data_IF_177347964617
#
_entry.id   IF_177347964617
#
_cell.length_a   1.000
_cell.length_b   1.000
_cell.length_c   1.000
_cell.angle_alpha   90.00
_cell.angle_beta   90.00
_cell.angle_gamma   90.00
#
_symmetry.space_group_name_H-M   'P 1'
#
loop_
_entity.id
_entity.type
_entity.pdbx_description
1 polymer ?
#
# COMPACT_ATOMS: atom_id res chain seq x y z
N UNK A 1 -20.57 -39.59 -4.60
CA UNK A 1 -21.60 -39.58 -3.70
C UNK A 1 -21.76 -38.31 -3.05
N UNK A 2 -22.05 -37.18 -3.26
CA UNK A 2 -21.91 -35.75 -2.62
C UNK A 2 -23.15 -35.54 -1.49
N UNK A 3 -22.72 -35.47 -0.38
CA UNK A 3 -23.51 -35.39 1.03
C UNK A 3 -23.90 -33.86 0.72
N UNK A 4 -24.74 -33.47 1.12
CA UNK A 4 -25.32 -32.10 1.40
C UNK A 4 -25.11 -31.80 2.99
N UNK A 5 -24.23 -30.41 3.24
CA UNK A 5 -24.53 -30.16 4.50
C UNK A 5 -25.15 -29.93 5.72
N UNK A 6 -25.39 -30.42 6.85
CA UNK A 6 -25.98 -30.50 7.89
C UNK A 6 -26.24 -28.85 8.34
N UNK A 7 -27.02 -28.52 8.96
CA UNK A 7 -27.69 -27.04 9.45
C UNK A 7 -26.30 -26.95 10.59
N UNK A 8 -25.76 -26.35 11.19
CA UNK A 8 -24.97 -26.04 12.17
C UNK A 8 -23.51 -26.61 12.06
N UNK A 9 -23.32 -28.09 11.07
CA UNK A 9 -21.92 -28.63 11.15
C UNK A 9 -20.87 -27.62 10.65
N UNK A 10 -21.08 -26.21 10.52
CA UNK A 10 -20.40 -25.59 9.68
C UNK A 10 -18.62 -25.12 10.05
N UNK A 11 -18.54 -25.68 11.29
CA UNK A 11 -17.34 -25.95 12.05
C UNK A 11 -16.39 -26.52 12.84
N UNK A 12 -17.23 -27.92 12.65
CA UNK A 12 -16.73 -29.39 12.47
C UNK A 12 -15.47 -28.78 12.20
N UNK A 13 -14.33 -29.44 13.00
CA UNK A 13 -12.85 -29.56 12.38
C UNK A 13 -13.14 -30.38 11.12
N UNK A 14 -13.33 -31.26 10.19
CA UNK A 14 -13.53 -31.90 9.47
C UNK A 14 -14.12 -31.09 8.61
N UNK A 15 -14.88 -29.95 8.69
CA UNK A 15 -15.78 -29.04 7.27
C UNK A 15 -14.85 -27.95 7.26
N UNK A 16 -13.59 -27.40 8.36
CA UNK A 16 -12.75 -26.48 7.94
C UNK A 16 -11.16 -26.92 7.49
N UNK A 17 -11.00 -26.30 6.26
CA UNK A 17 -9.86 -26.30 5.79
C UNK A 17 -8.86 -25.72 6.44
N UNK A 18 -7.63 -26.75 6.88
CA UNK A 18 -6.79 -25.55 7.90
C UNK A 18 -5.81 -25.23 6.61
N UNK A 19 -6.06 -23.73 6.49
CA UNK A 19 -5.16 -22.81 5.91
C UNK A 19 -3.80 -22.58 6.18
N UNK A 20 -2.62 -23.13 4.98
CA UNK A 20 -1.44 -23.25 5.59
C UNK A 20 -1.26 -21.74 5.53
N UNK A 21 -0.64 -21.45 7.22
CA UNK A 21 -0.17 -20.37 7.13
C UNK A 21 1.46 -20.51 7.08
N UNK A 22 2.48 -19.36 5.55
CA UNK A 22 3.16 -19.77 5.88
C UNK A 22 4.42 -19.65 6.57
N UNK A 23 4.21 -19.29 8.00
CA UNK A 23 5.12 -18.41 9.04
C UNK A 23 5.22 -17.15 8.90
N UNK A 24 5.10 -16.33 7.50
CA UNK A 24 5.46 -15.19 7.10
C UNK A 24 4.57 -14.34 8.18
N UNK A 25 5.35 -13.07 8.36
CA UNK A 25 4.07 -11.63 9.26
C UNK A 25 4.08 -10.93 7.72
N UNK A 26 3.33 -10.39 8.10
CA UNK A 26 2.71 -8.88 7.33
C UNK A 26 2.59 -7.71 8.13
N UNK A 27 3.12 -6.20 7.97
CA UNK A 27 2.73 -5.12 8.57
C UNK A 27 2.08 -4.46 7.36
N UNK A 28 0.61 -3.91 7.70
CA UNK A 28 -0.14 -3.06 6.91
C UNK A 28 0.90 -1.89 6.62
N UNK A 29 0.66 -0.94 5.62
CA UNK A 29 1.19 0.63 6.10
C UNK A 29 0.21 1.44 5.54
N UNK A 30 0.36 2.59 5.49
CA UNK A 30 -0.07 3.66 4.97
C UNK A 30 0.80 4.75 4.94
N UNK A 31 1.00 5.41 3.83
CA UNK A 31 1.87 6.47 3.56
C UNK A 31 1.67 7.26 2.47
N UNK A 32 2.00 8.69 2.19
CA UNK A 32 1.58 9.57 1.07
C UNK A 32 2.79 9.76 0.37
N UNK A 33 3.04 10.84 -0.69
CA UNK A 33 4.46 10.92 -1.26
C UNK A 33 3.64 12.12 -2.17
N UNK A 34 4.36 13.35 -2.43
CA UNK A 34 4.05 14.43 -3.31
C UNK A 34 5.60 14.31 -4.38
N UNK A 35 5.30 15.55 -5.51
CA UNK A 35 6.56 15.90 -6.34
C UNK A 35 7.91 16.53 -5.62
N UNK A 36 7.43 16.89 -4.23
CA UNK A 36 8.87 17.49 -3.28
C UNK A 36 9.21 16.51 -2.61
N UNK A 37 8.48 15.04 -2.01
CA UNK A 37 9.26 14.32 -1.76
C UNK A 37 8.24 12.96 -0.64
N UNK A 38 8.49 12.57 0.70
CA UNK A 38 7.93 11.75 1.36
C UNK A 38 7.18 12.47 2.34
N UNK A 39 6.19 12.14 2.63
CA UNK A 39 4.95 12.30 4.17
C UNK A 39 5.40 11.49 4.70
N UNK A 40 4.60 11.58 6.11
CA UNK A 40 4.63 10.42 6.93
C UNK A 40 4.19 8.93 6.70
N UNK A 41 4.32 7.82 7.37
CA UNK A 41 4.24 6.57 6.88
C UNK A 41 3.27 6.22 8.69
N UNK A 42 2.47 5.28 8.12
CA UNK A 42 2.22 4.82 9.44
C UNK A 42 1.66 3.30 9.61
N UNK A 43 1.99 2.55 10.43
CA UNK A 43 1.43 1.15 10.24
C UNK A 43 0.10 1.07 10.84
N UNK A 44 -0.40 0.22 10.07
CA UNK A 44 -2.27 0.56 10.05
C UNK A 44 -2.59 -1.42 10.21
N UNK A 45 -3.81 -1.52 11.11
CA UNK A 45 -4.48 -2.38 11.20
C UNK A 45 -5.36 -2.76 9.56
N UNK A 46 -6.02 -4.18 9.60
CA UNK A 46 -6.75 -4.21 8.65
C UNK A 46 -7.65 -3.43 8.01
N UNK A 47 -8.09 -2.70 7.30
CA UNK A 47 -8.31 -1.54 7.11
C UNK A 47 -10.51 -1.74 6.80
N UNK A 48 -10.72 -0.78 7.74
CA UNK A 48 -12.27 -0.75 7.49
C UNK A 48 -12.32 0.95 7.09
N UNK A 49 -13.64 1.58 6.20
CA UNK A 49 -14.11 2.46 5.77
C UNK A 49 -13.43 3.99 7.18
N UNK A 50 -14.18 3.67 8.48
CA UNK A 50 -14.34 4.38 8.98
C UNK A 50 -12.58 4.80 9.82
N UNK A 51 -12.17 3.55 9.58
CA UNK A 51 -10.46 3.78 10.06
C UNK A 51 -9.67 4.43 9.14
N UNK A 52 -10.08 4.69 8.14
CA UNK A 52 -9.33 4.91 7.19
C UNK A 52 -9.73 6.51 6.83
N UNK A 53 -11.23 6.89 7.38
CA UNK A 53 -11.56 8.18 7.48
C UNK A 53 -10.71 9.26 8.74
N UNK A 54 -10.35 7.94 9.69
CA UNK A 54 -9.52 8.65 11.15
C UNK A 54 -8.28 8.85 10.53
N UNK A 55 -7.69 7.94 9.53
CA UNK A 55 -6.13 7.60 9.44
C UNK A 55 -6.23 9.93 8.37
N UNK A 56 -7.29 10.02 7.62
CA UNK A 56 -6.89 11.10 6.65
C UNK A 56 -7.07 12.24 7.38
N UNK A 57 -7.82 11.88 8.60
CA UNK A 57 -8.34 13.35 9.31
C UNK A 57 -7.26 13.66 10.53
N UNK A 58 -6.58 12.44 10.71
CA UNK A 58 -5.55 12.43 12.10
C UNK A 58 -4.18 12.84 11.38
N UNK A 59 -4.19 11.62 10.93
CA UNK A 59 -2.54 11.62 10.48
C UNK A 59 -2.21 11.96 9.05
N UNK A 60 -3.10 12.21 8.13
CA UNK A 60 -2.73 12.56 6.72
C UNK A 60 -2.37 14.14 6.91
N UNK A 61 -4.00 14.85 6.93
CA UNK A 61 -4.26 16.30 6.90
C UNK A 61 -3.11 16.90 7.59
N UNK A 62 -3.09 16.75 8.84
CA UNK A 62 -1.97 17.55 9.79
C UNK A 62 -0.55 17.11 9.54
N UNK A 63 -0.23 15.83 8.91
CA UNK A 63 0.95 15.93 8.58
C UNK A 63 1.27 16.45 7.05
N UNK A 64 0.34 16.75 6.68
CA UNK A 64 0.73 17.24 5.04
C UNK A 64 0.41 19.08 5.12
N UNK A 65 0.10 19.29 5.87
CA UNK A 65 0.23 20.60 6.19
C UNK A 65 1.47 21.39 6.95
N UNK A 66 1.77 20.36 7.79
CA UNK A 66 2.88 20.88 8.61
C UNK A 66 4.15 20.77 7.43
N UNK A 67 4.15 19.53 6.44
CA UNK A 67 5.52 19.46 5.79
C UNK A 67 5.00 20.30 4.75
N UNK A 68 3.91 20.73 4.35
CA UNK A 68 3.77 21.42 2.48
C UNK A 68 2.80 22.91 3.39
N UNK A 69 3.25 24.09 4.28
CA UNK A 69 2.45 24.84 5.07
C UNK A 69 2.01 25.95 3.88
N UNK A 70 1.02 26.27 3.78
CA UNK A 70 0.42 27.73 2.90
C UNK A 70 -0.07 26.98 1.44
N UNK A 71 -0.36 25.72 1.15
CA UNK A 71 -0.84 24.89 0.17
C UNK A 71 -2.60 25.01 0.01
N UNK A 72 -3.35 26.07 -0.10
CA UNK A 72 -4.69 25.72 -0.48
C UNK A 72 -5.69 24.70 -0.74
N UNK A 73 -4.61 23.94 -1.70
CA UNK A 73 -5.11 22.88 -2.48
C UNK A 73 -4.47 21.95 -3.07
N UNK A 74 -5.15 20.24 -2.41
CA UNK A 74 -4.29 19.27 -2.69
C UNK A 74 -5.64 18.21 -3.54
N UNK A 75 -4.54 17.64 -4.36
CA UNK A 75 -5.57 16.76 -5.09
C UNK A 75 -4.59 15.36 -4.58
N UNK A 76 -5.59 14.10 -3.65
CA UNK A 76 -5.20 13.47 -3.27
C UNK A 76 -5.58 12.28 -4.50
N UNK A 77 -4.41 11.44 -4.85
CA UNK A 77 -4.92 10.33 -6.03
C UNK A 77 -4.58 8.88 -4.79
N UNK A 78 -5.37 8.30 -5.11
CA UNK A 78 -5.98 6.82 -4.20
C UNK A 78 -6.33 5.46 -5.25
N UNK A 79 -5.53 4.50 -4.75
CA UNK A 79 -6.25 3.29 -5.95
C UNK A 79 -7.58 2.96 -5.24
N UNK A 80 -8.42 2.24 -7.05
CA UNK A 80 -9.53 1.26 -6.92
C UNK A 80 -9.73 0.25 -6.01
N UNK A 81 -8.99 0.50 -4.65
CA UNK A 81 -9.58 -0.60 -3.91
C UNK A 81 -10.81 -0.49 -3.58
N UNK A 82 -11.82 -1.32 -3.37
CA UNK A 82 -13.49 -0.76 -2.75
C UNK A 82 -13.52 -0.31 -1.71
N UNK A 83 -12.49 -0.07 -1.33
CA UNK A 83 -12.24 1.26 -0.09
C UNK A 83 -11.70 2.83 -0.47
N UNK A 84 -10.63 1.93 -1.38
CA UNK A 84 -10.06 3.41 -2.15
C UNK A 84 -10.16 4.24 -3.34
N UNK A 85 -10.83 3.28 -4.02
CA UNK A 85 -11.08 4.12 -5.67
C UNK A 85 -10.22 4.96 -6.51
N UNK A 86 -9.23 4.94 -6.92
CA UNK A 86 -8.68 5.39 -8.15
C UNK A 86 -6.95 5.55 -8.02
N UNK A 87 -6.39 4.71 -9.12
CA UNK A 87 -4.92 4.22 -9.31
C UNK A 87 -3.63 4.81 -9.30
N UNK A 88 -2.97 5.27 -8.22
CA UNK A 88 -1.56 5.98 -7.95
C UNK A 88 -1.12 5.85 -6.73
N UNK A 89 -0.53 4.45 -6.56
CA UNK A 89 0.85 4.47 -5.42
C UNK A 89 1.70 3.24 -5.65
N UNK A 90 1.61 2.83 -7.19
CA UNK A 90 2.05 1.27 -7.25
C UNK A 90 3.81 1.25 -6.59
N UNK A 91 4.22 2.51 -8.01
CA UNK A 91 6.00 2.61 -8.19
C UNK A 91 6.57 2.46 -6.88
N UNK A 92 6.21 3.55 -5.87
CA UNK A 92 7.12 3.49 -4.57
C UNK A 92 6.86 2.52 -3.66
N UNK A 93 5.80 1.93 -3.46
CA UNK A 93 5.53 0.49 -3.32
C UNK A 93 6.61 -0.81 -3.43
N UNK A 94 6.73 -0.70 -5.15
CA UNK A 94 7.17 -1.48 -6.37
C UNK A 94 8.94 -1.35 -6.09
N UNK A 95 9.34 -0.12 -6.11
CA UNK A 95 10.89 0.09 -5.30
C UNK A 95 11.09 -0.35 -4.49
N UNK A 96 10.58 0.11 -3.03
CA UNK A 96 10.45 -0.16 -1.90
C UNK A 96 10.50 -1.90 -1.79
N UNK A 97 9.70 -2.39 -2.44
CA UNK A 97 9.90 -4.12 -2.80
C UNK A 97 10.89 -4.47 -3.15
N UNK A 98 11.24 -3.97 -4.32
CA UNK A 98 12.53 -4.57 -4.65
C UNK A 98 13.92 -4.24 -4.30
N UNK A 99 14.05 -2.89 -3.02
CA UNK A 99 14.99 -2.97 -2.59
C UNK A 99 15.20 -3.81 -0.95
N UNK A 100 13.93 -4.14 -0.72
CA UNK A 100 13.80 -5.29 0.80
C UNK A 100 13.90 -6.59 0.16
N UNK A 101 13.41 -6.82 -0.62
CA UNK A 101 12.87 -8.33 -1.44
C UNK A 101 14.48 -8.79 -1.17
N UNK A 102 15.50 -8.68 -1.89
CA UNK A 102 16.65 -9.77 -1.72
C UNK A 102 17.32 -9.07 0.15
N UNK A 103 17.23 -8.23 1.16
CA UNK A 103 17.31 -8.65 2.15
C UNK A 103 16.50 -9.99 3.08
N UNK A 104 14.94 -9.65 2.75
CA UNK A 104 14.23 -10.37 3.49
C UNK A 104 13.78 -11.64 3.21
N UNK A 105 14.02 -11.84 1.69
CA UNK A 105 13.58 -13.41 1.20
C UNK A 105 14.50 -14.72 1.99
N UNK A 106 13.47 -15.59 2.58
CA UNK A 106 14.06 -16.31 3.48
C UNK A 106 14.11 -15.97 4.78
N UNK A 107 14.13 -14.96 4.93
CA UNK A 107 14.30 -14.40 6.87
C UNK A 107 13.18 -14.73 7.07
N UNK A 108 12.77 -15.12 8.67
CA UNK A 108 11.65 -15.18 9.45
C UNK A 108 11.99 -14.13 10.28
N UNK A 109 11.66 -13.22 10.30
CA UNK A 109 11.00 -11.91 10.86
C UNK A 109 10.09 -11.77 11.65
N UNK A 110 10.60 -11.26 12.89
CA UNK A 110 9.17 -10.56 13.82
C UNK A 110 8.07 -9.68 13.03
N UNK A 111 6.71 -9.07 13.15
CA UNK A 111 6.33 -8.08 12.24
C UNK A 111 7.22 -6.81 12.95
N UNK A 112 7.81 -6.57 13.85
CA UNK A 112 8.38 -5.27 14.56
C UNK A 112 9.75 -5.19 13.82
N UNK A 113 10.41 -6.35 13.70
CA UNK A 113 11.91 -6.22 12.65
C UNK A 113 11.72 -5.91 11.54
N UNK A 114 10.14 -6.28 10.64
CA UNK A 114 9.52 -6.07 9.40
C UNK A 114 9.16 -4.12 9.32
N UNK A 115 8.86 -3.74 10.31
CA UNK A 115 8.21 -3.13 9.98
C UNK A 115 9.09 -1.52 10.40
N UNK A 116 10.37 -1.96 11.21
CA UNK A 116 11.95 -0.98 10.94
C UNK A 116 12.11 -1.32 10.03
N UNK A 117 12.39 -2.09 9.35
CA UNK A 117 12.98 -2.69 7.54
C UNK A 117 12.05 -1.91 6.52
N UNK A 118 10.83 -1.81 6.78
CA UNK A 118 10.02 -0.85 6.00
C UNK A 118 10.14 0.70 6.33
N UNK A 119 10.28 0.77 7.26
CA UNK A 119 10.83 2.27 8.02
C UNK A 119 11.39 2.67 7.25
N UNK A 120 12.94 2.34 7.49
CA UNK A 120 14.37 2.38 6.93
C UNK A 120 14.25 2.47 5.23
N UNK A 121 13.43 1.74 4.11
CA UNK A 121 13.18 2.21 3.31
C UNK A 121 12.38 3.16 2.43
N UNK A 122 11.72 3.09 3.64
CA UNK A 122 10.52 4.98 3.51
C UNK A 122 11.58 5.89 3.42
N UNK A 123 12.18 6.03 4.61
CA UNK A 123 13.26 7.07 5.06
C UNK A 123 14.22 7.52 3.98
N UNK A 124 14.95 6.46 2.93
CA UNK A 124 15.68 6.16 1.82
C UNK A 124 14.62 6.87 0.75
N UNK A 125 13.38 6.67 0.62
CA UNK A 125 12.42 7.70 -0.65
C UNK A 125 13.31 9.04 -0.33
N UNK A 126 13.46 9.68 -1.68
CA UNK A 126 14.32 11.08 -2.23
C UNK A 126 13.48 11.50 -2.94
N UNK A 127 13.15 12.98 -2.45
CA UNK A 127 12.66 13.78 -3.04
C UNK A 127 12.70 14.11 -4.67
N UNK A 128 13.46 13.88 -5.27
CA UNK A 128 14.34 13.45 -6.73
C UNK A 128 13.48 12.29 -7.55
N UNK A 129 13.74 11.32 -6.44
CA UNK A 129 12.68 9.68 -6.78
C UNK A 129 11.25 10.17 -6.63
N UNK A 130 10.46 10.94 -5.94
CA UNK A 130 9.07 11.21 -5.85
C UNK A 130 9.08 11.96 -7.15
N UNK A 131 9.75 13.14 -7.47
CA UNK A 131 9.33 14.27 -8.47
C UNK A 131 9.70 13.32 -9.64
N UNK A 132 10.30 12.39 -10.26
CA UNK A 132 10.40 11.59 -11.21
C UNK A 132 9.63 10.78 -11.30
N UNK A 133 8.53 10.27 -10.42
CA UNK A 133 7.69 9.84 -10.84
C UNK A 133 6.77 10.24 -10.81
N UNK A 134 6.11 11.03 -9.82
CA UNK A 134 4.85 12.38 -10.29
C UNK A 134 5.31 13.12 -12.19
N UNK A 135 6.44 13.30 -12.43
CA UNK A 135 6.58 13.79 -13.80
C UNK A 135 6.45 12.55 -14.67
N UNK A 136 6.83 11.21 -14.50
CA UNK A 136 6.62 10.21 -15.54
C UNK A 136 5.18 10.13 -15.43
N UNK A 137 3.79 11.32 -14.94
CA UNK A 137 2.43 10.49 -15.24
C UNK A 137 1.93 10.94 -16.24
N UNK A 138 2.34 11.78 -16.59
CA UNK A 138 2.10 12.05 -18.28
C UNK A 138 2.78 11.38 -19.25
N UNK A 139 3.91 10.75 -19.30
CA UNK A 139 4.36 9.88 -20.04
C UNK A 139 3.20 8.76 -20.33
N UNK A 140 3.22 7.71 -18.82
CA UNK A 140 2.21 6.54 -18.58
C UNK A 140 0.88 7.15 -19.63
N UNK A 141 0.32 8.12 -18.62
CA UNK A 141 -1.02 7.83 -19.57
C UNK A 141 -0.75 8.15 -21.14
N UNK A 142 0.02 9.19 -21.93
CA UNK A 142 0.56 8.53 -23.23
C UNK A 142 0.46 7.62 -23.93
N UNK A 143 1.11 6.62 -23.00
CA UNK A 143 1.24 5.35 -23.23
C UNK A 143 0.16 4.50 -22.83
N UNK A 144 -0.89 5.08 -22.16
CA UNK A 144 -2.29 3.97 -22.06
C UNK A 144 -2.94 4.52 -22.92
N UNK A 145 -2.98 6.09 -23.07
CA UNK A 145 -3.72 6.46 -24.92
C UNK A 145 -3.23 5.89 -26.01
N UNK A 146 -2.05 5.55 -26.06
CA UNK A 146 -1.58 5.11 -27.72
C UNK A 146 -1.72 3.63 -27.19
N UNK A 147 -1.97 2.78 -26.30
CA UNK A 147 -1.93 1.69 -25.97
C UNK A 147 -3.40 0.97 -26.43
N UNK A 148 -4.77 2.19 -26.52
CA UNK A 148 -5.84 1.61 -26.37
C UNK A 148 -6.85 1.58 -25.17
N UNK A 149 -5.85 2.03 -24.16
CA UNK A 149 -6.11 1.66 -22.46
C UNK A 149 -5.81 0.45 -21.78
N UNK A 150 -5.11 -0.58 -23.27
CA UNK A 150 -4.12 -2.07 -22.66
C UNK A 150 -3.05 -1.52 -21.96
N UNK A 151 -2.76 -2.42 -21.07
CA UNK A 151 -1.30 -2.83 -20.66
C UNK A 151 -0.07 -1.76 -20.77
N UNK A 152 0.32 -1.16 -20.09
CA UNK A 152 1.93 -0.88 -20.58
C UNK A 152 3.02 -1.27 -19.95
N UNK A 153 3.95 -0.92 -20.41
CA UNK A 153 5.24 -1.18 -19.19
C UNK A 153 4.99 -1.09 -17.70
N UNK A 154 4.42 -0.57 -17.57
CA UNK A 154 4.20 0.05 -16.01
C UNK A 154 3.35 -0.73 -15.09
#
# INVERSE_FOLDING_TARGET
MLRRRGLRERFAPRNVATRQQSGRCTVHVWGWIDGEGRGSLHRIGRGTAAAYRSLLANDFLPSYDELRPGKDHIVLQQDNAPTHTARTVQNVWGIMTQQLTPRLNGVALTEEQLWEEVQAAWQAVTPTLCRRLADSMVERLEEVVANDGNWTRY
#
